data_IF_055856732275
#
_entry.id   IF_055856732275
#
_cell.length_a   1.000
_cell.length_b   1.000
_cell.length_c   1.000
_cell.angle_alpha   90.00
_cell.angle_beta   90.00
_cell.angle_gamma   90.00
#
_symmetry.space_group_name_H-M   'P 1'
#
loop_
_entity.id
_entity.type
_entity.pdbx_description
1 polymer ?
#
# COMPACT_ATOMS: atom_id res chain seq x y z
N UNK A 1 -31.84 55.12 2.31
CA UNK A 1 -32.00 54.93 3.86
C UNK A 1 -32.36 53.50 4.09
N UNK A 2 -31.52 52.76 4.84
CA UNK A 2 -31.84 52.19 5.70
C UNK A 2 -32.89 50.83 6.29
N UNK A 3 -33.63 50.06 5.99
CA UNK A 3 -33.70 49.33 7.17
C UNK A 3 -35.36 49.22 7.57
N UNK A 4 -35.79 47.51 7.62
CA UNK A 4 -36.03 46.91 8.69
C UNK A 4 -37.60 46.80 8.89
N UNK A 5 -38.78 45.56 9.14
CA UNK A 5 -38.97 44.76 10.08
C UNK A 5 -40.35 44.08 9.56
N UNK A 6 -39.79 42.94 9.53
CA UNK A 6 -40.75 41.97 10.14
C UNK A 6 -42.11 42.05 9.99
N UNK A 7 -42.38 40.41 9.70
CA UNK A 7 -43.80 39.87 10.17
C UNK A 7 -43.57 38.44 9.97
N UNK A 8 -43.02 37.84 10.98
CA UNK A 8 -43.73 36.42 12.19
C UNK A 8 -44.31 35.26 11.47
N UNK A 9 -44.57 34.00 10.88
CA UNK A 9 -45.24 33.12 12.05
C UNK A 9 -44.59 31.84 11.93
N UNK A 10 -44.54 31.17 13.76
CA UNK A 10 -43.51 30.35 14.07
C UNK A 10 -44.25 28.83 13.67
N UNK A 11 -43.33 28.06 13.22
CA UNK A 11 -43.76 26.96 13.22
C UNK A 11 -42.20 25.94 13.73
N UNK A 12 -42.80 25.14 15.07
CA UNK A 12 -42.32 23.93 15.43
C UNK A 12 -40.66 23.72 14.73
N UNK A 13 -40.10 24.17 15.89
CA UNK A 13 -38.55 23.05 15.73
C UNK A 13 -38.76 21.25 16.14
N UNK A 14 -38.27 21.29 14.83
CA UNK A 14 -37.72 19.86 14.97
C UNK A 14 -36.54 19.79 14.22
N UNK A 15 -35.54 19.90 14.67
CA UNK A 15 -33.82 20.13 14.31
C UNK A 15 -33.82 18.80 13.41
N UNK A 16 -33.95 19.13 12.15
CA UNK A 16 -33.05 18.28 11.42
C UNK A 16 -32.29 18.80 11.38
N UNK A 17 -30.90 17.72 12.44
CA UNK A 17 -29.50 18.08 11.92
C UNK A 17 -28.87 17.71 10.86
N UNK A 18 -28.75 19.12 10.03
CA UNK A 18 -28.04 18.58 8.69
C UNK A 18 -26.30 18.08 9.40
N UNK A 19 -26.49 17.13 9.46
CA UNK A 19 -24.67 16.40 9.57
C UNK A 19 -24.62 17.09 7.62
N UNK A 20 -23.52 18.06 8.03
CA UNK A 20 -22.86 18.84 7.09
C UNK A 20 -21.96 17.11 6.86
N UNK A 21 -22.27 16.47 5.70
CA UNK A 21 -21.32 15.39 5.13
C UNK A 21 -19.90 16.16 5.60
N UNK A 22 -18.42 15.92 6.22
CA UNK A 22 -17.45 16.74 6.15
C UNK A 22 -17.11 16.69 4.64
N UNK A 23 -16.64 17.64 3.54
CA UNK A 23 -16.36 17.77 2.64
C UNK A 23 -14.96 17.19 2.63
N UNK A 24 -14.76 15.66 2.11
CA UNK A 24 -13.76 15.36 1.79
C UNK A 24 -13.06 16.20 1.04
N UNK A 25 -11.76 16.90 1.78
CA UNK A 25 -11.70 17.84 1.60
C UNK A 25 -9.55 17.55 1.30
N UNK A 26 -9.70 16.87 -0.16
CA UNK A 26 -8.65 16.20 -1.02
C UNK A 26 -7.54 17.18 -1.56
N UNK A 27 -6.22 17.40 -1.15
CA UNK A 27 -5.44 18.68 -1.60
C UNK A 27 -4.85 17.77 -2.93
N UNK A 28 -4.70 18.92 -4.09
CA UNK A 28 -4.05 18.41 -5.00
C UNK A 28 -2.88 19.27 -5.56
N UNK A 29 -2.15 19.06 -5.62
CA UNK A 29 -0.90 20.00 -6.65
C UNK A 29 -0.07 19.42 -7.83
N UNK A 30 0.31 20.20 -8.66
CA UNK A 30 0.32 20.45 -9.60
C UNK A 30 2.03 21.18 -10.15
N UNK A 31 2.41 20.49 -11.45
CA UNK A 31 3.76 21.46 -11.87
C UNK A 31 3.54 22.32 -12.91
N UNK A 32 4.39 22.63 -13.37
CA UNK A 32 4.34 23.95 -14.04
C UNK A 32 3.97 23.62 -15.39
N UNK A 33 3.35 22.13 -15.80
CA UNK A 33 2.83 21.73 -17.24
C UNK A 33 1.19 21.34 -16.64
N UNK A 34 0.67 21.71 -15.59
CA UNK A 34 -0.46 21.50 -15.72
C UNK A 34 -0.55 19.77 -15.13
N UNK A 35 0.21 19.13 -14.83
CA UNK A 35 0.05 17.97 -14.70
C UNK A 35 0.21 17.58 -12.63
N UNK A 36 -0.29 16.74 -12.29
CA UNK A 36 -0.70 16.38 -11.16
C UNK A 36 0.29 15.71 -10.94
N UNK A 37 0.52 16.54 -9.73
CA UNK A 37 2.33 15.87 -9.00
C UNK A 37 2.00 15.31 -7.57
N UNK A 38 0.67 15.75 -6.43
CA UNK A 38 0.56 15.20 -5.53
C UNK A 38 -1.16 15.14 -4.79
N UNK A 39 -1.71 14.36 -4.21
CA UNK A 39 -3.16 14.18 -3.96
C UNK A 39 -2.95 13.66 -2.73
N UNK A 40 -3.30 14.43 -2.08
CA UNK A 40 -3.85 13.74 -0.38
C UNK A 40 -5.42 13.68 0.30
N UNK A 41 -5.45 12.32 0.69
CA UNK A 41 -6.79 12.41 0.65
C UNK A 41 -6.83 13.38 2.32
N UNK A 42 -8.25 13.02 3.03
CA UNK A 42 -8.71 13.08 4.39
C UNK A 42 -8.07 12.08 5.23
N UNK A 43 -7.79 10.92 5.02
CA UNK A 43 -7.27 9.85 5.90
C UNK A 43 -5.68 10.15 6.20
N UNK A 44 -5.20 10.95 5.28
CA UNK A 44 -3.64 11.63 5.30
C UNK A 44 -2.94 10.97 4.13
N UNK A 45 -3.25 9.79 3.38
CA UNK A 45 -2.80 8.90 2.58
C UNK A 45 -2.17 10.29 1.10
N UNK A 46 -1.19 10.02 0.77
CA UNK A 46 -0.55 11.07 -0.02
C UNK A 46 0.15 9.85 -1.25
N UNK A 47 -0.22 10.52 -2.46
CA UNK A 47 0.53 10.13 -3.91
C UNK A 47 0.93 10.84 -4.31
N UNK A 48 2.00 10.86 -4.79
CA UNK A 48 3.09 11.37 -5.28
C UNK A 48 3.35 10.53 -7.54
N UNK A 49 3.14 11.92 -7.65
CA UNK A 49 3.23 11.49 -9.12
C UNK A 49 4.50 11.88 -10.07
N UNK A 50 5.31 11.52 -10.27
CA UNK A 50 6.00 11.48 -11.09
C UNK A 50 6.33 11.73 -12.70
N UNK A 51 6.64 12.97 -13.96
CA UNK A 51 6.70 12.54 -14.86
C UNK A 51 7.77 12.44 -15.88
N UNK A 52 8.14 11.85 -16.90
CA UNK A 52 8.94 12.12 -18.23
C UNK A 52 8.96 13.52 -18.50
N UNK A 53 9.74 14.02 -19.41
CA UNK A 53 9.54 15.24 -20.21
C UNK A 53 8.52 15.21 -21.32
N UNK A 54 8.25 13.90 -21.41
CA UNK A 54 7.24 13.24 -22.75
C UNK A 54 5.76 13.75 -22.00
N UNK A 55 5.62 13.21 -20.62
CA UNK A 55 4.29 13.70 -19.87
C UNK A 55 3.51 12.31 -19.88
N UNK A 56 4.76 11.17 -19.80
CA UNK A 56 4.11 9.77 -19.81
C UNK A 56 4.74 9.85 -17.70
N UNK A 57 3.63 9.29 -17.03
CA UNK A 57 3.49 8.88 -15.74
C UNK A 57 4.89 8.16 -15.43
N UNK A 58 5.90 8.11 -15.08
CA UNK A 58 7.11 7.60 -14.12
C UNK A 58 7.15 6.98 -13.04
N UNK A 59 6.11 7.32 -11.87
CA UNK A 59 5.98 6.83 -10.50
C UNK A 59 5.09 7.08 -10.21
N UNK A 60 4.37 6.71 -9.33
CA UNK A 60 2.91 6.83 -7.98
C UNK A 60 3.77 6.14 -6.86
N UNK A 61 3.87 7.20 -6.18
CA UNK A 61 4.69 7.33 -4.47
C UNK A 61 3.30 6.91 -4.02
N UNK A 62 3.16 6.14 -3.19
CA UNK A 62 1.94 6.67 -2.19
C UNK A 62 2.51 6.08 -0.91
N UNK A 63 2.93 8.01 -0.16
CA UNK A 63 3.04 6.89 1.42
C UNK A 63 2.19 7.31 2.31
N UNK A 64 2.33 6.20 3.34
CA UNK A 64 1.58 6.75 4.29
C UNK A 64 2.62 6.82 5.22
N UNK A 65 2.15 8.07 6.15
CA UNK A 65 2.94 8.18 6.91
C UNK A 65 2.51 7.02 8.24
N UNK A 66 3.26 6.21 8.77
CA UNK A 66 3.14 5.42 9.67
C UNK A 66 2.11 6.45 10.92
N UNK A 67 0.85 5.32 10.82
CA UNK A 67 -0.31 5.64 11.79
C UNK A 67 0.36 6.36 12.92
N UNK A 68 0.56 7.50 13.10
CA UNK A 68 0.36 8.27 13.82
C UNK A 68 0.54 7.87 15.59
N UNK A 69 1.09 7.19 16.13
CA UNK A 69 1.11 6.80 17.82
C UNK A 69 -0.41 6.52 18.14
N UNK A 70 -1.26 5.76 17.93
CA UNK A 70 -2.01 5.44 19.18
C UNK A 70 -1.07 4.52 19.86
N UNK A 71 -1.12 4.74 21.54
CA UNK A 71 -0.62 4.47 22.48
C UNK A 71 -0.79 2.52 22.20
N UNK A 72 -0.27 1.85 21.45
CA UNK A 72 -0.18 0.28 22.15
C UNK A 72 0.67 0.23 23.13
N UNK A 73 0.04 -0.12 24.54
CA UNK A 73 0.75 -0.33 25.90
C UNK A 73 0.61 -1.62 25.80
N UNK A 74 0.93 -2.43 24.70
CA UNK A 74 1.23 -3.54 24.63
C UNK A 74 1.75 -4.36 23.46
N UNK A 75 2.84 -3.66 22.91
CA UNK A 75 2.57 -3.78 21.52
C UNK A 75 3.26 -5.18 20.82
N UNK A 76 2.55 -6.04 19.81
CA UNK A 76 3.40 -6.46 19.04
C UNK A 76 3.20 -5.31 17.49
N UNK A 77 4.54 -5.61 17.16
CA UNK A 77 4.47 -4.89 15.33
C UNK A 77 3.23 -5.87 15.00
N UNK A 78 2.38 -5.02 14.07
CA UNK A 78 0.87 -5.71 13.34
C UNK A 78 0.94 -5.28 12.31
N UNK A 79 0.76 -6.30 11.43
CA UNK A 79 0.40 -5.42 9.79
C UNK A 79 -0.99 -4.89 9.73
N UNK A 80 -1.76 -3.98 9.19
CA UNK A 80 -2.76 -3.54 8.79
C UNK A 80 -3.66 -4.30 7.39
N UNK A 81 -4.34 -4.46 7.53
CA UNK A 81 -4.93 -4.97 6.14
C UNK A 81 -3.73 -6.14 5.45
N UNK A 82 -3.25 -6.82 5.99
CA UNK A 82 -1.96 -7.83 5.45
C UNK A 82 -2.89 -9.18 4.98
N UNK A 83 -4.36 -9.69 5.06
CA UNK A 83 -5.24 -10.38 4.14
C UNK A 83 -6.06 -9.85 3.00
N UNK A 84 -5.77 -8.23 2.92
CA UNK A 84 -6.38 -7.58 2.26
C UNK A 84 -7.88 -7.66 1.76
N UNK A 85 -8.58 -7.98 3.51
CA UNK A 85 -10.66 -8.37 3.33
C UNK A 85 -10.35 -6.38 4.06
N UNK A 86 -9.86 -5.77 4.07
CA UNK A 86 -10.20 -4.34 4.54
C UNK A 86 -10.46 -3.27 3.33
N UNK A 87 -10.25 -1.99 3.47
CA UNK A 87 -10.28 -1.04 2.57
C UNK A 87 -9.47 -0.98 1.51
N UNK A 88 -9.86 -1.02 0.56
CA UNK A 88 -9.24 -0.45 -0.48
C UNK A 88 -8.65 0.82 -0.67
N UNK A 89 -7.35 1.21 -0.50
CA UNK A 89 -6.85 2.20 -0.62
C UNK A 89 -6.82 2.79 -2.23
N UNK A 90 -6.21 4.11 -2.23
CA UNK A 90 -6.42 4.83 -3.62
C UNK A 90 -5.62 4.23 -4.30
N UNK A 91 -5.74 3.82 -5.66
CA UNK A 91 -4.78 3.14 -7.01
C UNK A 91 -4.94 1.48 -6.79
N UNK A 92 -6.03 1.15 -5.87
CA UNK A 92 -6.16 -0.79 -6.20
C UNK A 92 -5.15 -1.01 -5.38
N UNK A 93 -4.29 -0.32 -4.18
CA UNK A 93 -3.97 -0.61 -2.82
C UNK A 93 -4.54 -1.01 -1.79
N UNK A 94 -4.39 -2.06 -1.01
CA UNK A 94 -4.87 -2.16 0.36
C UNK A 94 -4.56 -1.34 1.12
N UNK A 95 -5.88 -0.93 2.42
CA UNK A 95 -5.17 0.12 3.47
C UNK A 95 -4.28 -0.01 3.91
N UNK A 96 -3.24 0.87 4.41
CA UNK A 96 -2.18 0.46 5.08
C UNK A 96 -0.72 0.54 4.72
N UNK A 97 -1.21 -0.14 3.32
CA UNK A 97 -0.17 -0.38 2.17
C UNK A 97 0.02 0.63 1.32
N UNK A 98 1.10 0.63 1.09
CA UNK A 98 2.52 1.78 0.16
C UNK A 98 2.72 1.12 -1.35
N UNK A 99 2.06 1.45 -2.54
CA UNK A 99 2.92 1.01 -3.51
C UNK A 99 3.77 1.99 -4.03
N UNK A 100 4.82 1.52 -4.60
CA UNK A 100 5.75 2.03 -5.09
C UNK A 100 6.56 1.51 -6.70
N UNK A 101 6.67 1.82 -7.94
CA UNK A 101 7.39 1.08 -9.19
C UNK A 101 8.58 1.87 -9.86
N UNK A 102 9.56 1.11 -10.32
CA UNK A 102 10.40 2.31 -11.05
C UNK A 102 10.23 3.16 -12.49
N UNK A 103 10.63 3.84 -12.70
CA UNK A 103 9.97 4.66 -13.68
C UNK A 103 10.45 3.86 -15.17
N UNK A 104 9.67 3.80 -16.00
CA UNK A 104 9.11 3.23 -17.58
C UNK A 104 9.09 1.54 -17.19
N UNK A 105 8.29 1.42 -16.09
CA UNK A 105 7.47 0.47 -16.26
C UNK A 105 6.12 1.08 -16.31
N UNK A 106 5.06 -0.24 -16.79
CA UNK A 106 3.63 -0.09 -17.00
C UNK A 106 3.36 -0.85 -15.58
N UNK A 107 3.11 -0.36 -14.75
CA UNK A 107 2.32 -1.06 -13.40
C UNK A 107 0.97 -0.46 -13.21
N UNK A 108 0.01 -1.90 -12.69
CA UNK A 108 -1.49 -1.80 -12.28
C UNK A 108 -1.41 -2.68 -11.18
N UNK A 109 -2.01 -2.22 -10.03
CA UNK A 109 -2.24 -2.65 -9.21
C UNK A 109 -4.04 -2.31 -8.79
N UNK A 110 -4.40 -3.97 -8.29
CA UNK A 110 -5.98 -3.73 -7.54
C UNK A 110 -5.94 -4.91 -6.89
N UNK A 111 -7.16 -4.45 -5.92
CA UNK A 111 -7.53 -5.65 -4.70
C UNK A 111 -8.47 -6.50 -5.57
N UNK A 112 -8.46 -7.12 -6.06
CA UNK A 112 -9.68 -8.26 -6.50
C UNK A 112 -10.43 -9.33 -5.73
N UNK A 113 -12.10 -8.96 -5.70
CA UNK A 113 -12.77 -9.98 -5.25
C UNK A 113 -12.97 -11.31 -6.33
N UNK A 114 -12.33 -12.25 -5.43
CA UNK A 114 -12.61 -13.76 -5.90
C UNK A 114 -14.07 -14.19 -5.56
N UNK A 115 -14.40 -14.75 -5.72
CA UNK A 115 -15.84 -15.30 -5.90
C UNK A 115 -15.40 -17.02 -5.36
N UNK A 116 -15.89 -16.75 -3.97
CA UNK A 116 -15.65 -18.27 -3.31
C UNK A 116 -17.04 -18.70 -3.50
N UNK A 117 -17.44 -19.89 -4.54
CA UNK A 117 -18.58 -20.63 -4.69
C UNK A 117 -18.98 -21.19 -3.64
N UNK A 118 -19.88 -20.25 -3.45
CA UNK A 118 -21.29 -21.07 -2.51
C UNK A 118 -21.42 -20.07 -1.14
N UNK A 119 -20.61 -19.12 -0.74
CA UNK A 119 -20.25 -18.66 0.39
C UNK A 119 -20.93 -17.30 0.39
N UNK A 120 -22.24 -16.52 0.63
CA UNK A 120 -22.95 -15.67 0.25
C UNK A 120 -22.49 -14.26 1.11
N UNK A 121 -21.36 -14.34 1.74
CA UNK A 121 -21.06 -12.96 3.12
C UNK A 121 -19.11 -13.12 2.97
N UNK A 122 -18.37 -14.44 2.69
CA UNK A 122 -17.31 -14.20 2.26
C UNK A 122 -17.35 -13.05 1.48
N UNK A 123 -16.55 -12.12 1.13
CA UNK A 123 -15.62 -11.77 -0.08
C UNK A 123 -14.49 -11.96 -0.02
N UNK A 124 -14.10 -12.74 -0.73
CA UNK A 124 -12.34 -12.55 -0.79
C UNK A 124 -11.40 -11.78 -1.37
N UNK A 125 -10.94 -11.34 -0.78
CA UNK A 125 -10.24 -10.39 -1.74
C UNK A 125 -8.75 -10.40 -1.75
N UNK A 126 -7.95 -10.16 -2.84
CA UNK A 126 -6.47 -10.41 -2.97
C UNK A 126 -5.95 -9.30 -3.51
N UNK A 127 -4.57 -9.10 -3.51
CA UNK A 127 -3.84 -7.66 -3.62
C UNK A 127 -3.10 -8.29 -4.86
N UNK A 128 -3.42 -7.81 -6.55
CA UNK A 128 -2.57 -8.22 -7.52
C UNK A 128 -1.81 -6.94 -7.85
N UNK A 129 -0.75 -7.43 -8.10
CA UNK A 129 0.26 -6.39 -8.78
C UNK A 129 0.90 -6.74 -10.70
N UNK A 130 0.51 -6.52 -11.55
CA UNK A 130 0.82 -6.26 -13.27
C UNK A 130 1.53 -5.55 -13.90
N UNK A 131 2.39 -5.76 -14.18
CA UNK A 131 3.71 -4.78 -14.77
C UNK A 131 4.13 -5.44 -16.01
N UNK A 132 4.51 -4.33 -17.05
CA UNK A 132 5.40 -4.90 -17.96
C UNK A 132 6.63 -3.83 -17.65
N UNK A 133 8.13 -4.73 -18.12
CA UNK A 133 9.15 -3.20 -17.98
C UNK A 133 9.76 -3.91 -19.91
N UNK A 134 10.32 -2.29 -19.90
CA UNK A 134 10.96 -2.17 -21.04
C UNK A 134 12.47 -2.14 -20.77
N UNK A 135 12.78 -2.38 -19.36
CA UNK A 135 14.10 -2.34 -19.10
C UNK A 135 14.47 -3.02 -17.62
N UNK A 136 15.27 -3.39 -16.89
CA UNK A 136 15.19 -3.83 -15.66
C UNK A 136 14.55 -2.67 -14.64
N UNK A 137 13.91 -3.12 -13.51
CA UNK A 137 13.57 -2.40 -12.71
C UNK A 137 12.19 -3.34 -11.75
N UNK A 138 11.49 -2.53 -10.51
CA UNK A 138 10.86 -3.23 -9.37
C UNK A 138 9.27 -2.28 -9.52
N UNK A 139 8.71 -3.13 -8.81
CA UNK A 139 7.16 -2.52 -8.55
C UNK A 139 7.12 -3.41 -6.79
N UNK A 140 6.72 -2.75 -6.02
CA UNK A 140 6.38 -3.07 -4.64
C UNK A 140 5.22 -2.42 -3.93
N UNK A 141 5.32 -3.55 -3.12
CA UNK A 141 3.94 -2.79 -2.22
C UNK A 141 4.83 -2.98 -0.58
N UNK A 142 4.39 -2.30 0.00
CA UNK A 142 4.75 -2.12 1.54
C UNK A 142 4.40 -1.25 2.71
N UNK A 143 4.79 -2.29 4.00
CA UNK A 143 4.20 -1.19 4.92
C UNK A 143 5.14 -1.48 6.11
N UNK A 144 5.29 -0.36 6.49
CA UNK A 144 6.31 0.15 7.53
C UNK A 144 5.45 -0.02 9.05
N UNK A 145 6.29 -0.80 9.68
CA UNK A 145 5.68 -1.11 11.23
C UNK A 145 6.92 -0.69 12.09
N UNK A 146 6.62 -0.21 13.35
CA UNK A 146 7.43 -0.18 14.59
C UNK A 146 8.14 -1.60 14.81
N UNK A 147 9.31 -1.66 15.55
CA UNK A 147 9.57 -2.52 15.70
C UNK A 147 11.18 -2.68 17.41
N UNK A 148 11.07 -3.18 17.68
CA UNK A 148 12.73 -3.23 18.30
C UNK A 148 13.61 -3.44 18.35
N UNK A 149 15.07 -2.99 17.66
CA UNK A 149 16.13 -3.60 17.90
C UNK A 149 16.62 -4.94 18.49
N UNK A 150 17.36 -5.84 18.28
CA UNK A 150 17.85 -7.31 18.60
C UNK A 150 16.51 -8.39 19.14
N UNK A 151 15.24 -8.02 18.02
CA UNK A 151 14.18 -8.43 17.89
C UNK A 151 14.02 -9.73 17.11
N UNK A 152 13.51 -11.01 17.41
CA UNK A 152 13.56 -12.01 16.08
C UNK A 152 12.14 -12.04 15.79
N UNK A 153 11.29 -12.13 14.30
CA UNK A 153 10.32 -12.26 13.85
C UNK A 153 10.47 -13.25 12.39
N UNK A 154 8.80 -13.21 12.63
CA UNK A 154 8.31 -14.28 11.08
C UNK A 154 7.73 -13.16 10.40
N UNK A 155 8.07 -13.52 9.05
CA UNK A 155 7.84 -12.93 7.94
C UNK A 155 6.77 -13.99 7.13
N UNK A 156 5.40 -14.59 7.29
CA UNK A 156 4.57 -15.55 6.51
C UNK A 156 3.97 -14.88 5.58
N UNK A 157 3.56 -15.46 4.62
CA UNK A 157 2.23 -15.24 3.53
C UNK A 157 1.85 -16.11 2.43
N UNK A 158 0.88 -15.22 1.59
CA UNK A 158 0.56 -16.61 0.50
C UNK A 158 1.16 -15.77 -0.70
N UNK A 159 0.95 -16.46 -1.74
CA UNK A 159 1.70 -15.58 -3.33
C UNK A 159 1.28 -16.81 -4.33
N UNK A 160 0.81 -16.19 -5.68
CA UNK A 160 0.16 -17.01 -6.79
C UNK A 160 1.03 -15.73 -7.75
N UNK A 161 2.13 -16.22 -8.56
CA UNK A 161 2.50 -15.93 -10.04
C UNK A 161 1.93 -16.87 -11.25
N UNK A 162 1.10 -15.94 -11.89
CA UNK A 162 0.16 -16.85 -13.08
C UNK A 162 1.35 -16.53 -13.83
N UNK A 163 1.55 -15.31 -14.11
CA UNK A 163 3.24 -15.51 -14.82
C UNK A 163 4.13 -14.62 -14.57
N UNK A 164 5.56 -14.72 -14.72
CA UNK A 164 6.59 -14.42 -15.01
C UNK A 164 7.47 -15.21 -15.83
N UNK A 165 8.39 -13.69 -16.84
CA UNK A 165 8.69 -13.40 -17.74
C UNK A 165 9.62 -12.49 -17.92
N UNK A 166 11.26 -13.04 -17.20
CA UNK A 166 12.08 -11.87 -17.13
C UNK A 166 11.88 -11.42 -15.82
N UNK A 167 11.19 -11.94 -15.06
CA UNK A 167 10.93 -11.58 -13.74
C UNK A 167 11.22 -12.34 -12.73
N UNK A 168 10.79 -12.06 -11.37
CA UNK A 168 10.87 -12.76 -10.34
C UNK A 168 10.04 -12.28 -9.00
N UNK A 169 9.45 -12.85 -8.28
CA UNK A 169 8.77 -12.08 -6.95
C UNK A 169 9.91 -12.43 -5.95
N UNK A 170 9.70 -11.34 -5.24
CA UNK A 170 10.71 -11.15 -3.62
C UNK A 170 9.74 -10.85 -2.35
N UNK A 171 9.95 -11.23 -1.25
CA UNK A 171 9.31 -10.68 -0.36
C UNK A 171 10.55 -10.66 0.97
N UNK A 172 10.36 -9.94 1.95
CA UNK A 172 10.92 -9.35 2.71
C UNK A 172 11.03 -8.66 3.60
N UNK A 173 12.27 -8.32 4.75
CA UNK A 173 12.22 -7.11 5.51
C UNK A 173 13.00 -6.32 5.24
N UNK A 174 12.96 -4.64 5.03
CA UNK A 174 13.90 -3.83 5.15
C UNK A 174 13.76 -3.35 6.82
N UNK A 175 14.94 -3.41 7.60
CA UNK A 175 15.19 -2.53 8.51
C UNK A 175 15.59 -1.37 8.98
N UNK A 176 14.89 -0.13 9.51
CA UNK A 176 15.27 1.38 9.21
C UNK A 176 15.80 1.60 10.51
N UNK A 177 16.64 2.57 10.90
CA UNK A 177 17.11 3.24 12.07
C UNK A 177 16.27 4.80 12.06
N UNK A 178 15.99 5.35 13.09
CA UNK A 178 15.61 6.61 14.08
C UNK A 178 15.21 7.61 12.90
N UNK A 179 16.67 7.48 11.70
CA UNK A 179 16.78 8.53 11.13
C UNK A 179 15.91 8.07 9.63
N UNK A 180 15.33 7.18 9.78
CA UNK A 180 14.36 6.57 8.29
C UNK A 180 15.43 5.53 7.34
N UNK A 181 16.60 5.59 7.59
CA UNK A 181 17.59 4.60 6.63
C UNK A 181 17.99 3.42 6.98
N UNK A 182 17.47 2.94 5.68
CA UNK A 182 17.37 1.25 5.73
C UNK A 182 19.17 1.03 5.90
N UNK A 183 19.11 0.34 7.33
CA UNK A 183 20.28 -0.39 8.01
C UNK A 183 20.69 -2.03 8.30
N UNK A 184 19.21 -2.66 7.63
CA UNK A 184 19.38 -4.15 6.82
C UNK A 184 18.38 -4.60 6.22
N UNK A 185 18.72 -5.62 4.88
CA UNK A 185 17.79 -6.36 3.97
C UNK A 185 17.70 -7.23 4.45
N UNK A 186 16.78 -7.73 4.58
CA UNK A 186 16.42 -9.75 4.54
C UNK A 186 15.17 -10.16 3.74
N UNK A 187 15.24 -9.48 2.50
CA UNK A 187 14.34 -10.01 0.73
C UNK A 187 15.13 -11.51 0.34
N UNK A 188 14.09 -12.26 0.31
CA UNK A 188 14.49 -13.64 -0.57
C UNK A 188 13.10 -13.86 -2.17
N UNK A 189 14.14 -14.19 -2.96
CA UNK A 189 12.76 -14.82 -4.05
C UNK A 189 12.18 -15.77 -3.13
N UNK A 190 11.02 -15.61 -4.17
CA UNK A 190 9.83 -16.19 -3.44
C UNK A 190 9.39 -17.10 -5.03
N UNK A 191 9.39 -16.90 -5.91
CA UNK A 191 9.25 -17.27 -6.98
C UNK A 191 9.92 -16.60 -7.79
N UNK A 192 10.48 -17.85 -8.72
CA UNK A 192 11.34 -18.11 -10.24
C UNK A 192 11.77 -19.39 -10.51
N UNK A 193 11.37 -19.84 -11.30
CA UNK A 193 10.06 -19.47 -12.67
C UNK A 193 8.41 -19.51 -11.64
N UNK A 194 7.80 -19.22 -13.32
CA UNK A 194 6.88 -19.22 -12.26
C UNK A 194 5.82 -20.16 -11.47
N UNK A 195 4.92 -20.26 -10.51
CA UNK A 195 4.30 -21.10 -10.08
C UNK A 195 2.78 -20.66 -10.49
N UNK A 196 2.44 -22.06 -10.54
CA UNK A 196 0.53 -21.74 -10.77
C UNK A 196 -0.21 -22.27 -9.67
N UNK A 197 -1.23 -21.43 -9.23
CA UNK A 197 -1.88 -21.75 -7.44
C UNK A 197 -0.86 -20.85 -6.19
N UNK A 198 -2.38 -20.79 -5.36
CA UNK A 198 -1.37 -20.46 -4.33
C UNK A 198 -0.30 -20.89 -3.41
N UNK A 199 0.75 -20.39 -3.32
CA UNK A 199 2.17 -21.16 -2.55
C UNK A 199 2.35 -20.19 -1.17
N UNK A 200 2.15 -20.97 0.10
CA UNK A 200 2.91 -19.89 1.08
C UNK A 200 4.02 -20.26 1.46
N UNK A 201 4.69 -19.23 1.76
CA UNK A 201 5.94 -18.79 2.32
C UNK A 201 6.84 -18.10 3.68
N UNK A 202 7.17 -18.61 4.13
CA UNK A 202 7.63 -18.03 5.63
C UNK A 202 9.19 -18.37 5.85
N UNK A 203 9.77 -16.72 6.42
CA UNK A 203 11.45 -16.56 6.76
C UNK A 203 11.22 -16.10 7.99
N UNK A 204 12.43 -16.56 8.70
CA UNK A 204 12.78 -15.84 9.99
C UNK A 204 13.66 -14.86 9.95
N UNK A 205 13.31 -13.77 10.44
CA UNK A 205 14.26 -12.23 10.32
C UNK A 205 14.61 -12.02 11.68
N UNK A 206 15.74 -11.04 12.12
CA UNK A 206 16.18 -10.75 12.69
C UNK A 206 16.62 -8.94 13.42
N UNK A 207 15.99 -8.15 13.60
CA UNK A 207 16.26 -6.74 13.75
C UNK A 207 17.68 -6.72 14.41
N UNK A 208 18.52 -5.71 13.59
CA UNK A 208 19.46 -4.82 14.09
C UNK A 208 19.24 -4.25 15.37
N UNK A 209 20.28 -3.79 16.55
CA UNK A 209 19.94 -3.36 17.48
C UNK A 209 19.51 -1.94 17.20
N UNK A 210 20.29 -1.23 16.39
CA UNK A 210 19.59 0.29 15.60
C UNK A 210 18.07 -0.01 15.13
N UNK A 211 17.42 -0.71 14.92
CA UNK A 211 16.22 -1.09 14.21
C UNK A 211 15.11 0.02 14.73
N UNK A 212 14.71 0.39 14.20
CA UNK A 212 13.49 1.17 15.01
C UNK A 212 12.01 0.95 14.42
N UNK A 213 12.13 0.46 13.14
CA UNK A 213 10.96 0.11 12.63
C UNK A 213 11.48 -0.89 11.06
N UNK A 214 10.78 -2.03 10.84
CA UNK A 214 10.69 -2.29 9.66
C UNK A 214 9.80 -2.21 8.89
N UNK A 215 10.26 -2.45 7.31
CA UNK A 215 9.34 -2.49 6.15
C UNK A 215 9.25 -3.59 5.76
N UNK A 216 8.05 -3.84 5.60
CA UNK A 216 7.92 -5.47 4.97
C UNK A 216 7.65 -4.96 3.45
N UNK A 217 8.33 -5.81 2.45
CA UNK A 217 8.72 -5.31 1.03
C UNK A 217 7.80 -6.71 0.80
N UNK A 218 6.88 -6.64 -0.31
CA UNK A 218 6.54 -7.54 -1.25
C UNK A 218 6.94 -6.92 -3.23
N UNK A 219 7.69 -7.40 -3.76
CA UNK A 219 8.29 -6.81 -4.98
C UNK A 219 8.12 -8.07 -5.72
N UNK A 220 7.53 -7.20 -7.21
CA UNK A 220 8.03 -8.02 -8.56
C UNK A 220 9.02 -7.00 -8.99
N UNK A 221 9.79 -8.22 -9.52
CA UNK A 221 11.33 -7.52 -10.20
C UNK A 221 11.77 -8.38 -10.95
N UNK A 222 12.07 -6.95 -12.71
CA UNK A 222 12.18 -7.39 -13.84
C UNK A 222 13.85 -7.34 -13.50
N UNK A 223 14.33 -8.48 -14.08
CA UNK A 223 15.71 -8.62 -14.55
C UNK A 223 16.27 -7.96 -15.86
N UNK A 224 15.49 -7.94 -16.84
CA UNK A 224 15.97 -6.96 -17.59
C UNK A 224 14.90 -6.76 -18.85
N UNK A 225 15.31 -6.31 -20.19
CA UNK A 225 13.72 -6.06 -21.30
C UNK A 225 13.49 -6.87 -21.77
N UNK A 226 11.84 -6.31 -21.59
CA UNK A 226 10.63 -7.66 -22.13
C UNK A 226 10.28 -7.88 -20.96
N UNK A 227 10.29 -8.10 -19.68
CA UNK A 227 10.24 -7.97 -18.43
C UNK A 227 8.42 -8.54 -18.48
N UNK A 228 7.36 -8.92 -18.18
CA UNK A 228 6.30 -9.48 -17.65
C UNK A 228 5.65 -10.29 -16.15
N UNK A 229 4.93 -9.69 -15.74
CA UNK A 229 4.55 -10.22 -14.48
C UNK A 229 3.47 -10.22 -14.00
N UNK A 230 2.49 -11.28 -13.44
CA UNK A 230 0.96 -11.09 -13.19
C UNK A 230 1.07 -11.90 -11.87
N UNK A 231 1.02 -11.22 -11.18
CA UNK A 231 1.73 -11.88 -9.38
C UNK A 231 0.22 -11.04 -8.74
N UNK A 232 -0.25 -12.22 -7.50
CA UNK A 232 -1.09 -11.94 -5.90
C UNK A 232 -0.51 -12.19 -4.81
N UNK A 233 -0.78 -11.51 -3.95
CA UNK A 233 -0.28 -11.45 -2.53
C UNK A 233 -2.07 -11.80 -1.53
N UNK A 234 -1.41 -11.96 -0.87
CA UNK A 234 -2.34 -12.76 0.40
C UNK A 234 -2.04 -12.66 1.67
N UNK A 235 -2.78 -12.99 2.28
CA UNK A 235 -2.76 -13.30 4.39
C UNK A 235 -1.36 -13.28 4.34
N UNK A 236 -0.67 -12.10 4.55
CA UNK A 236 0.62 -11.13 4.79
C UNK A 236 0.76 -10.90 6.22
N UNK A 237 1.45 -11.92 6.87
CA UNK A 237 1.70 -11.43 8.65
C UNK A 237 2.91 -11.41 8.89
N UNK A 238 3.79 -10.47 10.02
CA UNK A 238 4.70 -10.18 10.68
C UNK A 238 4.76 -9.92 12.20
N UNK A 239 5.06 -11.24 12.56
CA UNK A 239 5.12 -11.52 14.04
C UNK A 239 6.16 -11.77 14.77
N UNK A 240 6.32 -11.10 15.77
CA UNK A 240 7.26 -11.60 17.09
C UNK A 240 7.44 -13.49 16.99
N UNK A 241 8.76 -13.72 17.42
CA UNK A 241 9.10 -14.92 17.67
C UNK A 241 9.61 -15.33 19.03
#
# INVERSE_FOLDING_TARGET
MNGKLRAVLFCLLMTLGLQATPVMAASYTYDELNRLITATTDSGETLNYSYDAAGNLTSVEQGHSAPVARAFTAAQPALVNGDFEGAVGVGGVGEAWSAAFSPGLQARYDVVTTSVYGQVYAVNRIQTMNGTAAKSGSMSLSQEIRVNGNTGFSLQGQFKADSLTNARMEAGVEFLNADGKIIDTAKAVVADPPASGWISFHKAVHSPSQAVSARIVLELVFSESGGNGQVSWDHIRFEPR
#
